data_IF_204633016442
#
_entry.id   IF_204633016442
#
_cell.length_a   1.000
_cell.length_b   1.000
_cell.length_c   1.000
_cell.angle_alpha   90.00
_cell.angle_beta   90.00
_cell.angle_gamma   90.00
#
_symmetry.space_group_name_H-M   'P 1'
#
loop_
_entity.id
_entity.type
_entity.pdbx_description
1 polymer ?
#
# COMPACT_ATOMS: atom_id res chain seq x y z
N UNK A 1 15.45 13.67 -18.61
CA UNK A 1 16.25 12.40 -17.78
C UNK A 1 15.54 10.94 -17.46
N UNK A 2 15.98 10.05 -17.96
CA UNK A 2 14.77 8.67 -17.43
C UNK A 2 14.75 9.03 -16.25
N UNK A 3 13.43 9.05 -15.24
CA UNK A 3 13.29 8.60 -14.03
C UNK A 3 13.80 7.06 -13.61
N UNK A 4 14.57 7.09 -12.88
CA UNK A 4 15.23 5.85 -12.33
C UNK A 4 14.73 5.33 -11.28
N UNK A 5 13.83 5.82 -10.66
CA UNK A 5 12.86 5.39 -9.45
C UNK A 5 11.67 4.68 -10.06
N UNK A 6 11.21 4.90 -11.14
CA UNK A 6 10.29 3.65 -11.43
C UNK A 6 10.37 2.12 -10.82
N UNK A 7 8.40 1.76 -11.00
CA UNK A 7 8.67 -0.09 -10.81
C UNK A 7 8.91 -0.44 -12.19
N UNK A 8 9.54 -1.67 -12.12
CA UNK A 8 10.05 -2.14 -13.09
C UNK A 8 8.89 -3.02 -13.96
N UNK A 9 7.52 -3.43 -13.16
CA UNK A 9 6.15 -3.61 -13.96
C UNK A 9 5.26 -3.08 -12.97
N UNK A 10 4.55 -2.93 -14.13
CA UNK A 10 2.71 -2.48 -13.47
C UNK A 10 2.06 -3.02 -12.08
N UNK A 11 2.69 -4.31 -12.31
CA UNK A 11 2.25 -5.27 -11.41
C UNK A 11 2.89 -5.44 -9.89
N UNK A 12 4.41 -4.40 -9.88
CA UNK A 12 4.92 -3.97 -8.50
C UNK A 12 4.10 -3.07 -7.67
N UNK A 13 3.42 -2.21 -8.34
CA UNK A 13 2.26 -1.41 -7.31
C UNK A 13 1.64 -2.08 -6.96
N UNK A 14 0.73 -2.91 -7.42
CA UNK A 14 -0.30 -3.67 -6.42
C UNK A 14 0.12 -4.38 -5.61
N UNK A 15 1.60 -5.59 -6.03
CA UNK A 15 2.61 -5.92 -5.10
C UNK A 15 2.66 -5.63 -3.71
N UNK A 16 2.73 -3.69 -3.65
CA UNK A 16 3.44 -3.24 -2.79
C UNK A 16 1.96 -3.10 -2.08
N UNK A 17 0.96 -2.57 -2.37
CA UNK A 17 -0.66 -2.76 -1.74
C UNK A 17 -0.78 -4.36 -1.26
N UNK A 18 -0.43 -5.46 -1.67
CA UNK A 18 -0.73 -6.56 -1.21
C UNK A 18 0.04 -7.02 0.02
N UNK A 19 1.47 -6.37 -0.49
CA UNK A 19 2.55 -6.37 1.28
C UNK A 19 2.26 -5.37 2.08
N UNK A 20 1.71 -4.40 2.25
CA UNK A 20 1.60 -3.16 3.03
C UNK A 20 0.43 -2.63 2.84
N UNK A 21 -0.96 -3.18 3.22
CA UNK A 21 -1.96 -2.87 2.88
C UNK A 21 -2.40 -1.85 3.82
N UNK A 22 -2.00 -1.12 4.91
CA UNK A 22 -2.36 -0.14 5.82
C UNK A 22 -1.75 1.00 5.01
N UNK A 23 -2.68 1.69 4.10
CA UNK A 23 -2.57 2.61 3.67
C UNK A 23 -3.27 4.16 4.12
N UNK A 24 -2.58 5.37 3.83
CA UNK A 24 -3.79 6.51 4.41
C UNK A 24 -3.93 6.80 2.85
N UNK A 25 -5.14 7.61 3.68
CA UNK A 25 -6.33 7.94 2.70
C UNK A 25 -6.37 9.09 3.17
N UNK A 26 -6.41 10.18 2.12
CA UNK A 26 -6.18 12.04 2.27
C UNK A 26 -7.04 12.51 1.38
N UNK A 27 -7.94 13.41 2.45
CA UNK A 27 -9.18 14.38 1.82
C UNK A 27 -9.13 15.55 2.15
N UNK A 28 -10.05 16.16 1.72
CA UNK A 28 -10.33 17.80 1.59
C UNK A 28 -9.36 18.86 1.45
N UNK A 29 -9.33 19.94 1.81
CA UNK A 29 -8.79 21.27 1.44
C UNK A 29 -7.69 21.31 2.69
N UNK A 30 -6.67 22.22 2.23
CA UNK A 30 -5.97 22.36 3.34
C UNK A 30 -5.73 22.67 4.69
N UNK A 31 -7.03 23.14 4.60
CA UNK A 31 -7.65 23.54 6.24
C UNK A 31 -8.13 23.22 6.79
N UNK A 32 -9.35 22.12 6.37
CA UNK A 32 -10.22 20.98 6.79
C UNK A 32 -9.69 19.25 5.86
N UNK A 33 -8.17 18.94 6.24
CA UNK A 33 -7.58 17.99 5.92
C UNK A 33 -7.87 16.98 6.78
N UNK A 34 -8.15 15.77 6.15
CA UNK A 34 -8.41 14.31 7.17
C UNK A 34 -7.77 13.20 6.57
N UNK A 35 -7.34 12.78 7.20
CA UNK A 35 -6.35 11.28 7.05
C UNK A 35 -6.69 10.17 8.11
N UNK A 36 -6.58 9.46 7.44
CA UNK A 36 -6.88 7.82 7.76
C UNK A 36 -6.26 6.79 7.39
N UNK A 37 -5.30 6.00 8.52
CA UNK A 37 -4.61 4.44 7.90
C UNK A 37 -6.21 3.86 7.62
N UNK A 38 -6.20 3.04 6.63
CA UNK A 38 -6.89 2.23 6.32
C UNK A 38 -6.22 0.79 5.72
N UNK A 39 -7.01 -0.98 5.77
CA UNK A 39 -5.75 -1.51 5.34
C UNK A 39 -7.02 -1.63 4.07
N UNK A 40 -6.00 -1.55 2.86
CA UNK A 40 -7.09 -1.66 1.46
C UNK A 40 -6.07 -3.04 0.43
N UNK A 41 -7.22 -3.11 0.03
CA UNK A 41 -6.74 -4.08 -0.97
C UNK A 41 -6.71 -3.54 -2.71
N UNK A 42 -5.91 -3.82 -3.17
CA UNK A 42 -5.85 -4.08 -4.52
C UNK A 42 -6.44 -4.20 -5.41
N UNK A 43 -7.36 -3.71 -6.35
CA UNK A 43 -8.18 -4.37 -7.92
C UNK A 43 -7.20 -3.89 -8.69
N UNK A 44 -7.30 -4.68 -9.63
CA UNK A 44 -6.24 -4.89 -11.09
C UNK A 44 -6.56 -5.43 -12.37
N UNK A 45 -6.13 -4.69 -13.51
CA UNK A 45 -6.64 -4.87 -14.74
C UNK A 45 -5.62 -6.22 -15.02
N UNK A 46 -6.27 -6.50 -16.05
CA UNK A 46 -5.28 -8.12 -17.31
C UNK A 46 -3.40 -7.72 -17.31
N UNK A 47 -3.21 -6.23 -17.31
CA UNK A 47 -1.81 -5.75 -17.59
C UNK A 47 -1.42 -5.60 -16.03
N UNK A 48 -1.96 -5.49 -15.22
CA UNK A 48 -1.48 -5.81 -13.58
C UNK A 48 -1.43 -4.06 -12.98
N UNK A 49 -2.17 -3.25 -13.81
CA UNK A 49 -1.62 -2.04 -13.42
C UNK A 49 -3.40 -2.05 -11.84
N UNK A 50 -2.93 -1.06 -11.10
CA UNK A 50 -4.09 -0.74 -10.05
C UNK A 50 -4.74 0.23 -10.24
N UNK A 51 -6.23 -0.60 -10.61
CA UNK A 51 -7.73 0.47 -11.36
C UNK A 51 -8.64 0.88 -10.47
N UNK A 52 -8.58 0.40 -8.66
CA UNK A 52 -9.02 0.53 -7.72
C UNK A 52 -8.29 0.17 -6.18
N UNK A 53 -8.79 0.83 -5.24
CA UNK A 53 -8.36 0.31 -3.76
C UNK A 53 -9.39 0.09 -3.22
N UNK A 54 -9.61 -0.98 -2.81
CA UNK A 54 -10.89 -1.65 -1.72
C UNK A 54 -10.66 -1.66 -0.47
N UNK A 55 -11.62 -1.36 0.50
CA UNK A 55 -11.65 -1.04 1.89
C UNK A 55 -13.12 -1.29 2.28
N UNK A 56 -12.93 -0.45 3.67
CA UNK A 56 -13.83 -0.42 4.49
C UNK A 56 -13.54 0.83 5.75
N UNK A 57 -14.26 1.69 5.89
CA UNK A 57 -14.37 3.24 6.90
C UNK A 57 -15.31 2.61 8.14
N UNK A 58 -15.22 3.62 9.57
CA UNK A 58 -16.44 3.83 10.16
C UNK A 58 -17.37 4.56 10.10
N UNK A 59 -18.51 4.13 9.90
CA UNK A 59 -19.71 5.07 9.63
C UNK A 59 -19.57 6.31 11.02
N UNK A 60 -18.87 6.18 11.56
CA UNK A 60 -18.78 7.39 12.49
C UNK A 60 -17.20 8.29 12.48
N UNK A 61 -16.43 8.05 11.24
CA UNK A 61 -15.23 8.30 10.90
C UNK A 61 -15.70 10.23 10.02
N UNK A 62 -15.74 11.02 10.48
CA UNK A 62 -15.91 11.91 9.73
C UNK A 62 -15.13 12.34 8.35
N UNK A 63 -14.19 11.48 7.55
CA UNK A 63 -13.55 11.46 6.67
C UNK A 63 -15.15 10.64 5.79
N UNK A 64 -15.56 10.24 6.36
CA UNK A 64 -16.77 9.56 5.72
C UNK A 64 -17.69 9.96 4.81
N UNK A 65 -18.20 10.94 5.99
CA UNK A 65 -19.42 12.18 5.65
C UNK A 65 -18.05 13.52 4.57
N UNK A 66 -17.00 13.40 4.31
CA UNK A 66 -16.54 14.44 3.63
C UNK A 66 -16.19 13.70 2.78
N UNK A 67 -16.12 12.28 2.38
CA UNK A 67 -15.95 11.95 1.20
C UNK A 67 -17.16 11.72 0.29
N UNK A 68 -18.58 11.81 1.48
CA UNK A 68 -19.86 11.40 0.26
C UNK A 68 -19.83 13.12 -0.18
N UNK A 69 -19.34 14.13 -0.07
CA UNK A 69 -19.95 15.54 -0.75
C UNK A 69 -18.87 15.83 -1.65
N UNK A 70 -17.10 15.25 -1.30
CA UNK A 70 -16.44 15.28 -2.40
C UNK A 70 -15.30 14.07 -2.54
N UNK A 71 -15.89 12.93 -3.52
CA UNK A 71 -15.18 12.28 -3.36
C UNK A 71 -13.54 11.96 -3.70
N UNK A 72 -12.66 13.27 -4.28
CA UNK A 72 -11.32 13.08 -4.64
C UNK A 72 -10.55 13.24 -3.59
N UNK A 73 -9.59 11.86 -3.66
CA UNK A 73 -8.78 12.02 -2.07
C UNK A 73 -7.28 11.53 -2.94
N UNK A 74 -6.59 11.68 -1.83
CA UNK A 74 -4.46 10.93 -2.13
C UNK A 74 -4.86 9.68 -1.31
N UNK A 75 -4.37 8.31 -1.69
CA UNK A 75 -4.55 7.45 -1.01
C UNK A 75 -2.54 7.09 -0.80
N UNK A 76 -1.80 6.87 0.02
CA UNK A 76 -0.19 7.18 0.17
C UNK A 76 -0.09 5.21 0.95
N UNK A 77 0.15 4.65 -0.18
CA UNK A 77 1.19 3.48 0.47
C UNK A 77 2.48 3.44 0.70
N UNK A 78 2.62 3.15 1.56
CA UNK A 78 3.81 3.03 1.52
C UNK A 78 4.99 1.51 2.72
N UNK A 79 6.10 1.28 1.87
CA UNK A 79 6.72 -0.05 2.14
C UNK A 79 7.16 -0.91 0.94
N UNK A 80 8.44 -1.83 0.93
CA UNK A 80 9.51 -1.82 1.81
C UNK A 80 10.05 -0.26 1.99
N UNK A 81 10.74 -0.23 3.60
CA UNK A 81 11.96 0.75 3.56
C UNK A 81 12.78 0.15 4.66
N UNK A 82 13.84 1.57 4.37
CA UNK A 82 15.27 1.07 5.43
C UNK A 82 16.36 2.01 5.17
N UNK A 83 16.93 2.23 6.06
CA UNK A 83 18.23 3.06 6.32
C UNK A 83 19.48 2.29 6.05
N UNK A 84 19.86 2.87 4.89
CA UNK A 84 21.60 2.28 4.26
C UNK A 84 22.49 3.18 4.73
N UNK A 85 23.36 2.18 5.97
CA UNK A 85 24.22 3.25 6.62
C UNK A 85 25.38 2.98 5.44
N UNK A 86 26.22 3.95 5.41
CA UNK A 86 28.10 3.51 5.07
C UNK A 86 29.16 2.39 5.43
N UNK A 87 28.60 2.23 6.32
CA UNK A 87 29.09 0.85 7.36
C UNK A 87 29.09 -0.49 6.42
N UNK A 88 28.01 -0.55 5.40
CA UNK A 88 27.90 -1.60 4.69
C UNK A 88 28.47 -1.60 3.34
N UNK A 89 29.45 -0.32 2.98
CA UNK A 89 29.76 0.08 1.78
C UNK A 89 31.39 0.27 1.78
N UNK A 90 32.03 -0.30 0.98
CA UNK A 90 33.73 -0.26 0.96
C UNK A 90 34.27 1.02 1.02
N UNK A 91 33.13 1.64 0.05
CA UNK A 91 33.56 3.28 -0.39
C UNK A 91 33.44 4.49 0.44
N UNK A 92 34.90 4.71 0.97
CA UNK A 92 34.96 5.58 2.22
C UNK A 92 34.21 6.90 1.88
N UNK A 93 34.08 7.61 0.82
CA UNK A 93 33.15 8.63 0.32
C UNK A 93 31.46 8.62 0.32
N UNK A 94 31.19 7.29 0.33
CA UNK A 94 29.91 7.13 0.11
C UNK A 94 28.49 7.59 1.27
N UNK A 95 27.73 8.46 0.76
CA UNK A 95 27.13 8.81 1.74
C UNK A 95 25.64 8.32 2.32
N UNK A 96 25.03 8.35 3.74
CA UNK A 96 24.32 7.56 3.74
C UNK A 96 22.76 7.62 3.13
N UNK A 97 21.92 6.66 2.68
CA UNK A 97 20.62 6.63 2.00
C UNK A 97 19.66 6.13 2.54
N UNK A 98 18.23 6.28 2.10
CA UNK A 98 17.15 5.45 2.34
C UNK A 98 16.61 4.62 1.31
N UNK A 99 16.55 3.74 1.40
CA UNK A 99 15.69 2.69 0.19
C UNK A 99 14.24 2.65 0.39
N UNK A 100 13.46 3.03 -0.21
CA UNK A 100 11.81 2.12 -0.24
C UNK A 100 10.94 2.19 -1.06
N UNK A 101 9.91 1.78 -1.15
CA UNK A 101 9.01 1.56 -2.26
C UNK A 101 7.58 2.22 -1.58
N UNK A 102 7.38 3.55 -2.61
CA UNK A 102 6.16 3.93 -2.20
C UNK A 102 5.06 4.70 -3.30
N UNK A 103 3.86 4.97 -3.08
CA UNK A 103 2.90 5.03 -4.52
C UNK A 103 1.89 5.90 -3.60
N UNK A 104 1.84 6.94 -4.53
CA UNK A 104 0.44 7.95 -4.41
C UNK A 104 -0.62 7.40 -5.60
N UNK A 105 -1.93 7.38 -4.94
CA UNK A 105 -2.89 7.57 -5.53
C UNK A 105 -3.34 8.48 -5.48
N UNK A 106 -4.02 9.46 -7.01
CA UNK A 106 -5.16 10.28 -7.09
C UNK A 106 -6.42 9.39 -7.08
N UNK A 107 -7.57 9.28 -6.51
CA UNK A 107 -8.49 8.44 -6.58
C UNK A 107 -9.77 9.40 -6.49
N UNK A 108 -10.82 8.44 -6.89
CA UNK A 108 -12.49 9.16 -6.69
C UNK A 108 -12.98 7.83 -5.55
N UNK A 109 -13.51 8.41 -4.64
CA UNK A 109 -14.06 6.87 -3.48
C UNK A 109 -15.76 7.23 -4.01
N UNK A 110 -16.09 6.02 -4.23
CA UNK A 110 -16.92 5.41 -4.62
C UNK A 110 -17.67 4.83 -3.08
N UNK A 111 -18.62 5.06 -2.24
CA UNK A 111 -19.29 4.41 -0.90
C UNK A 111 -19.93 2.98 -1.63
N UNK A 112 -19.62 1.48 -1.47
CA UNK A 112 -20.36 0.36 -1.69
C UNK A 112 -21.50 -0.07 -0.58
N UNK A 113 -22.41 0.08 0.09
CA UNK A 113 -22.67 -0.58 1.41
C UNK A 113 -23.10 -2.05 1.05
N UNK A 114 -23.58 -2.19 0.38
CA UNK A 114 -24.09 -3.69 -0.14
C UNK A 114 -22.74 -4.36 -1.00
N UNK A 115 -21.62 -4.28 -0.56
CA UNK A 115 -20.30 -4.84 -0.53
C UNK A 115 -19.78 -5.09 0.61
N UNK A 116 -20.52 -4.66 1.63
CA UNK A 116 -19.36 -4.37 2.74
C UNK A 116 -18.71 -6.00 4.01
N UNK A 117 -20.02 -6.95 3.57
CA UNK A 117 -19.44 -8.27 3.99
C UNK A 117 -18.23 -8.69 2.74
N UNK A 118 -18.50 -8.16 1.25
CA UNK A 118 -17.22 -8.72 0.75
C UNK A 118 -15.71 -8.33 0.68
N UNK A 119 -16.11 -6.76 1.63
CA UNK A 119 -14.67 -6.19 2.15
C UNK A 119 -13.99 -6.82 3.59
N UNK A 120 -14.57 -7.18 4.04
CA UNK A 120 -14.36 -7.59 5.48
C UNK A 120 -13.73 -9.02 5.20
N UNK A 121 -14.25 -9.94 4.19
CA UNK A 121 -14.28 -11.33 4.09
C UNK A 121 -12.97 -11.49 2.78
N UNK A 122 -12.86 -10.45 2.03
CA UNK A 122 -11.59 -10.51 1.57
C UNK A 122 -10.11 -9.79 1.86
N UNK A 123 -10.32 -9.05 2.97
CA UNK A 123 -9.65 -8.62 3.80
C UNK A 123 -8.88 -10.15 4.59
N UNK A 124 -9.74 -10.58 5.36
CA UNK A 124 -9.40 -11.76 6.49
C UNK A 124 -8.92 -12.69 5.26
N UNK A 125 -9.18 -13.12 4.42
CA UNK A 125 -8.74 -13.76 3.61
C UNK A 125 -7.25 -13.50 2.99
N UNK A 126 -7.21 -12.21 2.53
CA UNK A 126 -5.79 -11.79 2.37
C UNK A 126 -4.48 -11.48 3.46
N UNK A 127 -5.33 -11.49 4.50
CA UNK A 127 -4.20 -11.66 6.00
C UNK A 127 -4.02 -12.76 6.70
N UNK A 128 -4.88 -13.45 6.66
CA UNK A 128 -4.92 -14.97 7.33
C UNK A 128 -4.97 -16.33 6.61
N UNK A 129 -4.98 -15.77 4.93
CA UNK A 129 -4.97 -17.05 4.35
C UNK A 129 -6.44 -17.47 3.70
N UNK A 130 -5.95 -18.58 2.73
CA UNK A 130 -7.21 -18.80 2.34
C UNK A 130 -7.54 -20.62 2.95
N UNK A 131 -6.88 -21.35 3.30
CA UNK A 131 -6.25 -22.92 4.08
C UNK A 131 -7.38 -23.08 5.03
N UNK A 132 -7.41 -24.61 5.20
CA UNK A 132 -8.01 -24.83 6.02
C UNK A 132 -7.50 -24.49 7.91
N UNK A 133 -9.08 -23.89 8.83
CA UNK A 133 -8.60 -23.39 9.53
C UNK A 133 -8.28 -21.92 9.69
N UNK A 134 -7.95 -21.33 8.71
CA UNK A 134 -7.54 -19.71 8.36
C UNK A 134 -9.15 -19.30 9.36
N UNK A 135 -8.72 -17.74 9.80
CA UNK A 135 -9.51 -17.49 10.63
C UNK A 135 -10.83 -16.85 9.31
N UNK A 136 -11.59 -16.49 9.68
CA UNK A 136 -13.24 -15.67 8.96
C UNK A 136 -14.09 -14.89 9.95
N UNK A 137 -14.86 -14.19 9.11
CA UNK A 137 -15.42 -12.87 9.63
C UNK A 137 -16.69 -13.57 10.51
N UNK A 138 -17.20 -14.90 10.22
CA UNK A 138 -18.75 -16.00 10.46
C UNK A 138 -18.56 -15.88 11.97
N UNK A 139 -16.75 -16.58 12.50
CA UNK A 139 -16.74 -17.19 13.31
C UNK A 139 -16.76 -16.48 14.71
N UNK A 140 -17.12 -14.79 14.16
CA UNK A 140 -17.93 -13.89 15.42
C UNK A 140 -19.39 -14.05 15.54
N UNK A 141 -19.93 -15.05 14.65
CA UNK A 141 -21.25 -15.35 14.76
C UNK A 141 -22.02 -14.23 15.49
N UNK A 142 -23.15 -13.51 16.16
CA UNK A 142 -24.23 -12.99 16.69
C UNK A 142 -23.83 -11.47 16.55
N UNK A 143 -22.14 -11.15 16.82
CA UNK A 143 -21.44 -10.45 17.44
C UNK A 143 -20.97 -9.68 15.63
N UNK A 144 -20.36 -10.40 14.23
CA UNK A 144 -20.69 -9.67 13.64
C UNK A 144 -21.21 -8.84 13.05
N UNK A 145 -22.99 -9.82 13.38
CA UNK A 145 -23.69 -8.79 12.28
C UNK A 145 -24.24 -7.06 13.14
N UNK A 146 -23.80 -7.00 14.64
CA UNK A 146 -23.77 -6.19 15.05
C UNK A 146 -22.23 -5.23 15.12
N UNK A 147 -21.15 -5.62 14.45
CA UNK A 147 -19.95 -4.86 13.96
C UNK A 147 -20.07 -4.55 12.25
N UNK A 148 -20.47 -5.20 11.83
CA UNK A 148 -20.81 -4.65 10.69
C UNK A 148 -21.64 -3.20 9.93
N UNK A 149 -22.52 -3.21 11.09
CA UNK A 149 -23.79 -1.94 11.02
C UNK A 149 -22.61 -0.53 11.30
N UNK A 150 -21.46 -0.72 11.95
CA UNK A 150 -20.42 0.33 12.29
C UNK A 150 -19.76 0.96 10.82
N UNK A 151 -19.74 -0.03 9.60
CA UNK A 151 -18.74 -0.13 9.04
C UNK A 151 -19.84 0.31 7.62
N UNK A 152 -19.10 0.63 6.77
CA UNK A 152 -18.87 0.78 5.02
C UNK A 152 -17.86 0.75 4.59
N UNK A 153 -18.22 -0.71 3.19
CA UNK A 153 -17.47 -0.91 2.09
C UNK A 153 -17.55 0.34 1.63
N UNK A 154 -15.73 0.65 0.76
CA UNK A 154 -15.88 1.96 -0.48
C UNK A 154 -15.05 0.90 -1.33
N UNK A 155 -14.61 1.68 -2.74
CA UNK A 155 -13.75 1.61 -3.90
C UNK A 155 -13.15 2.77 -3.97
N UNK A 156 -12.32 3.10 -4.07
CA UNK A 156 -11.21 4.16 -4.36
C UNK A 156 -10.97 4.22 -6.09
N UNK A 157 -12.04 4.25 -6.58
CA UNK A 157 -11.11 4.00 -8.49
C UNK A 157 -9.74 4.97 -8.50
N UNK A 158 -8.67 4.33 -9.25
CA UNK A 158 -7.76 5.49 -9.42
C UNK A 158 -7.48 6.20 -10.99
N UNK A 159 -7.26 7.49 -10.62
CA UNK A 159 -7.45 8.36 -11.44
C UNK A 159 -5.93 8.08 -11.93
N UNK A 160 -4.85 8.19 -11.28
CA UNK A 160 -3.37 8.25 -11.79
C UNK A 160 -2.55 7.86 -10.63
N UNK A 161 -1.52 7.29 -10.80
CA UNK A 161 -0.94 6.54 -9.91
C UNK A 161 0.79 7.40 -9.87
N UNK A 162 1.39 7.70 -8.94
CA UNK A 162 3.07 8.75 -8.58
C UNK A 162 3.21 6.87 -7.93
N UNK A 163 4.13 5.92 -8.56
CA UNK A 163 5.16 5.31 -7.75
C UNK A 163 6.71 5.66 -7.89
N UNK A 164 7.45 5.57 -6.98
CA UNK A 164 8.59 5.57 -7.02
C UNK A 164 9.10 4.44 -5.82
N UNK A 165 10.18 3.88 -6.82
CA UNK A 165 10.60 2.67 -5.89
C UNK A 165 12.28 2.98 -5.82
N UNK A 166 12.84 3.89 -4.76
CA UNK A 166 14.13 3.67 -4.50
C UNK A 166 14.62 2.75 -4.05
N UNK A 167 15.43 1.93 -4.24
CA UNK A 167 16.01 0.56 -4.30
C UNK A 167 17.38 0.18 -4.65
N UNK A 168 18.08 1.56 -4.94
CA UNK A 168 19.77 1.34 -5.02
C UNK A 168 19.67 0.92 -6.38
N UNK A 169 18.63 1.65 -7.65
CA UNK A 169 18.88 1.12 -8.94
C UNK A 169 20.42 2.04 -9.60
N UNK A 170 20.43 3.34 -8.43
CA UNK A 170 21.51 4.05 -8.90
C UNK A 170 22.98 3.74 -8.22
N UNK A 171 22.67 2.82 -7.78
CA UNK A 171 24.39 2.03 -6.84
C UNK A 171 24.90 1.24 -8.33
N UNK A 172 26.31 1.34 -8.09
CA UNK A 172 27.22 0.60 -8.84
C UNK A 172 26.93 -0.99 -8.37
N UNK A 173 27.43 -1.95 -9.32
CA UNK A 173 26.94 -3.07 -8.91
C UNK A 173 27.53 -3.61 -7.50
N UNK A 174 29.15 -3.50 -7.08
CA UNK A 174 29.39 -3.83 -6.00
C UNK A 174 28.99 -3.10 -5.18
N UNK A 175 28.79 -1.61 -5.13
CA UNK A 175 27.96 -1.37 -3.65
C UNK A 175 26.86 -1.79 -3.75
N UNK A 176 25.87 -1.84 -4.54
CA UNK A 176 24.37 -2.71 -4.38
C UNK A 176 24.99 -4.20 -3.57
N UNK A 177 25.57 -5.14 -3.90
CA UNK A 177 25.89 -6.12 -3.59
C UNK A 177 26.27 -6.35 -2.39
N UNK A 178 27.45 -5.43 -1.81
CA UNK A 178 27.91 -4.90 -0.29
C UNK A 178 26.33 -4.42 0.38
N UNK A 179 25.78 -3.67 0.20
CA UNK A 179 24.37 -3.66 0.53
C UNK A 179 23.38 -5.00 0.85
N UNK A 180 23.54 -5.19 -0.18
CA UNK A 180 22.74 -6.69 0.01
C UNK A 180 23.00 -7.71 0.87
N UNK A 181 24.41 -7.91 1.07
CA UNK A 181 24.65 -8.69 1.75
C UNK A 181 25.25 -8.01 3.41
N UNK A 182 24.98 -7.14 3.69
CA UNK A 182 25.42 -6.59 5.13
C UNK A 182 23.93 -5.83 5.65
N UNK A 183 22.87 -5.72 4.70
CA UNK A 183 21.55 -5.40 5.38
C UNK A 183 20.63 -6.38 6.01
N UNK A 184 20.53 -5.83 7.45
CA UNK A 184 19.55 -6.78 8.08
C UNK A 184 17.93 -7.24 7.79
N UNK A 185 17.46 -6.02 7.05
CA UNK A 185 16.18 -6.43 6.62
C UNK A 185 15.66 -7.08 5.11
N UNK A 186 15.63 -8.53 5.30
CA UNK A 186 15.34 -9.61 4.42
C UNK A 186 14.63 -8.72 3.54
N UNK A 187 13.11 -7.87 3.98
CA UNK A 187 11.76 -7.86 3.14
C UNK A 187 12.57 -6.68 2.37
N UNK A 188 13.27 -5.49 2.16
CA UNK A 188 14.22 -4.51 2.02
C UNK A 188 14.72 -4.93 0.76
N UNK A 189 15.78 -5.95 1.21
CA UNK A 189 16.63 -6.93 0.40
C UNK A 189 15.88 -7.67 -0.65
N UNK A 190 15.09 -8.30 -0.47
CA UNK A 190 13.84 -9.22 -1.87
C UNK A 190 13.01 -7.88 -2.98
N UNK A 191 13.12 -7.05 -2.51
CA UNK A 191 12.81 -5.69 -3.15
C UNK A 191 13.54 -4.87 -3.70
N UNK A 192 15.00 -4.57 -3.59
CA UNK A 192 16.11 -4.50 -4.23
C UNK A 192 16.41 -5.20 -5.18
N UNK A 193 16.69 -6.81 -5.04
CA UNK A 193 16.65 -7.39 -5.32
C UNK A 193 15.96 -7.64 -6.89
N UNK A 194 14.14 -7.51 -6.47
CA UNK A 194 13.20 -7.26 -7.36
C UNK A 194 13.70 -6.06 -8.54
N UNK A 195 14.23 -5.47 -7.93
CA UNK A 195 13.99 -3.77 -8.63
C UNK A 195 15.54 -3.77 -10.05
N UNK A 196 16.16 -4.96 -9.71
CA UNK A 196 17.30 -5.28 -11.11
C UNK A 196 16.97 -6.32 -11.45
N UNK A 197 16.46 -7.21 -10.82
CA UNK A 197 16.53 -8.71 -11.40
C UNK A 197 15.72 -8.30 -12.65
#
# INVERSE_FOLDING_TARGET
MTNLFVPRQASDVARLVDAYPLCWIVSGAADDRLATPLPLLAERDADGNVTALFGHIGRSNAQQAALERDPRAAILCMGPQGYVSPRLVANPTWGPTWNYGACRFEVDVEFVPDETDSALSRLAEALEGSGEGAWRPDRMGPRYEKLKQFIIAFRAHVREAHPRFKLGQDESEATFNEIIEGHTDRNLIDWMQRSRG
#
